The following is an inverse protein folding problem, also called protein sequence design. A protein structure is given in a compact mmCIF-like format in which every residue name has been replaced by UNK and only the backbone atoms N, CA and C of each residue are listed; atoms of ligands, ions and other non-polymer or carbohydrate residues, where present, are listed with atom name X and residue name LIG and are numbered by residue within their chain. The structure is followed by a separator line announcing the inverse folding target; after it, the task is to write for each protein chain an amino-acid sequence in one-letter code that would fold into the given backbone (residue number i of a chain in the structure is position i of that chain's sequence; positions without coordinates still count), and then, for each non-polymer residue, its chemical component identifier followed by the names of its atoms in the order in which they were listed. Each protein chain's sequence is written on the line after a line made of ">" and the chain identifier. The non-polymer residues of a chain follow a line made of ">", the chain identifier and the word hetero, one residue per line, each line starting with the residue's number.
data_IF_897979166323
#
_entry.id   IF_897979166323
#
_cell.length_a   1.000
_cell.length_b   1.000
_cell.length_c   1.000
_cell.angle_alpha   90.00
_cell.angle_beta   90.00
_cell.angle_gamma   90.00
#
_symmetry.space_group_name_H-M   'P 1'
#
loop_
_entity.id
_entity.type
_entity.pdbx_description
1 polymer ?
#
# COMPACT_ATOMS: atom_id res chain seq x y z
N UNK A 1 2.89 -11.12 9.80
CA UNK A 1 3.67 -12.67 9.82
C UNK A 1 4.18 -12.68 9.11
N UNK A 2 5.52 -12.47 9.42
CA UNK A 2 6.61 -12.26 8.71
C UNK A 2 7.12 -13.75 8.47
N UNK A 3 6.67 -14.39 7.08
CA UNK A 3 6.80 -15.69 6.72
C UNK A 3 8.10 -16.54 6.68
N UNK A 4 8.98 -16.31 7.95
CA UNK A 4 9.89 -17.30 7.78
C UNK A 4 10.00 -18.67 6.67
N UNK A 5 10.21 -18.80 5.89
CA UNK A 5 10.79 -19.80 5.25
C UNK A 5 11.91 -20.59 5.87
N UNK A 6 12.03 -22.00 6.55
CA UNK A 6 13.12 -23.30 6.64
C UNK A 6 12.72 -23.88 5.57
N UNK A 7 13.22 -23.61 4.20
CA UNK A 7 12.78 -24.47 3.23
C UNK A 7 14.38 -24.65 3.20
N UNK A 8 14.65 -25.60 3.49
CA UNK A 8 16.53 -26.47 3.27
C UNK A 8 17.47 -25.98 4.42
N UNK A 9 17.38 -26.87 5.34
CA UNK A 9 18.44 -27.19 6.06
C UNK A 9 19.08 -28.05 5.40
N UNK A 10 19.02 -28.62 4.14
CA UNK A 10 19.87 -29.49 3.32
C UNK A 10 20.07 -29.31 2.35
N UNK A 11 21.19 -29.51 1.78
CA UNK A 11 21.40 -29.63 0.02
C UNK A 11 21.27 -28.44 -0.79
N UNK A 12 22.49 -27.51 -0.81
CA UNK A 12 22.66 -26.97 -2.06
C UNK A 12 22.68 -25.03 -1.29
N UNK A 13 23.93 -24.49 -1.41
CA UNK A 13 24.72 -23.25 -1.06
C UNK A 13 24.38 -22.53 -2.73
N UNK A 14 23.32 -22.78 -3.39
CA UNK A 14 23.48 -22.16 -4.76
C UNK A 14 21.92 -22.25 -4.98
N UNK A 15 21.22 -21.08 -5.08
CA UNK A 15 20.09 -21.33 -5.44
C UNK A 15 19.50 -19.79 -5.85
N UNK A 16 18.59 -19.25 -6.83
CA UNK A 16 17.76 -18.56 -7.14
C UNK A 16 16.73 -18.35 -6.58
N UNK A 17 16.36 -17.26 -5.70
CA UNK A 17 15.02 -17.09 -5.30
C UNK A 17 14.08 -16.14 -5.43
N UNK A 18 13.30 -16.02 -5.73
CA UNK A 18 11.81 -15.05 -5.98
C UNK A 18 10.40 -14.80 -5.83
N UNK A 19 9.62 -14.18 -5.12
CA UNK A 19 8.41 -14.24 -4.78
C UNK A 19 8.07 -13.70 -5.49
N UNK A 20 6.63 -14.32 -5.56
CA UNK A 20 5.68 -14.13 -6.51
C UNK A 20 4.28 -14.13 -6.29
N UNK A 21 3.48 -13.03 -6.44
CA UNK A 21 2.06 -12.65 -6.01
C UNK A 21 0.82 -13.27 -7.34
N UNK A 22 -0.15 -14.45 -6.97
CA UNK A 22 -1.14 -15.03 -7.39
C UNK A 22 -2.14 -14.05 -7.32
N UNK A 23 -2.88 -13.01 -8.35
CA UNK A 23 -4.04 -12.70 -8.15
C UNK A 23 -5.09 -13.08 -8.86
N UNK A 24 -6.62 -13.09 -7.96
CA UNK A 24 -7.40 -13.57 -8.44
C UNK A 24 -8.07 -13.79 -9.52
N UNK A 25 -7.86 -13.40 -10.23
CA UNK A 25 -7.75 -12.86 -11.71
C UNK A 25 -6.97 -14.10 -12.65
N UNK A 26 -5.83 -14.25 -11.87
CA UNK A 26 -4.78 -15.59 -12.18
C UNK A 26 -3.90 -15.10 -12.69
N UNK A 27 -3.52 -13.83 -12.96
CA UNK A 27 -2.20 -12.98 -13.07
C UNK A 27 -1.44 -13.49 -12.05
N UNK A 28 0.09 -13.49 -12.45
CA UNK A 28 1.19 -13.84 -11.90
C UNK A 28 2.19 -12.72 -11.79
N UNK A 29 2.21 -11.81 -10.60
CA UNK A 29 2.92 -10.86 -10.24
C UNK A 29 4.48 -11.01 -9.58
N UNK A 30 5.75 -10.70 -10.63
CA UNK A 30 7.01 -11.09 -9.64
C UNK A 30 7.14 -9.64 -8.77
N UNK A 31 7.46 -10.29 -7.20
CA UNK A 31 7.40 -8.50 -6.71
C UNK A 31 9.02 -8.53 -6.59
N UNK A 32 9.56 -7.52 -7.01
CA UNK A 32 10.71 -6.39 -7.52
C UNK A 32 11.83 -6.91 -6.17
N UNK A 33 13.03 -7.39 -6.52
CA UNK A 33 14.00 -7.20 -5.45
C UNK A 33 13.67 -8.15 -4.46
N UNK A 34 12.41 -8.87 -4.22
CA UNK A 34 12.11 -9.96 -2.97
C UNK A 34 12.77 -11.41 -3.69
N UNK A 35 14.69 -11.19 -3.57
CA UNK A 35 14.71 -12.33 -3.79
C UNK A 35 15.77 -13.39 -2.77
N UNK A 36 15.31 -12.76 -1.23
CA UNK A 36 15.78 -13.66 -0.43
C UNK A 36 14.90 -14.42 0.15
N UNK A 37 14.43 -15.45 1.16
CA UNK A 37 13.93 -16.51 1.60
C UNK A 37 12.79 -16.21 2.75
N UNK A 38 13.06 -14.87 2.98
CA UNK A 38 12.38 -14.39 3.84
C UNK A 38 11.49 -12.94 3.23
N UNK A 39 10.28 -13.00 2.91
CA UNK A 39 9.43 -12.15 2.80
C UNK A 39 8.48 -11.40 3.50
N UNK A 40 8.19 -10.18 3.65
CA UNK A 40 7.41 -8.97 4.71
C UNK A 40 6.20 -8.68 3.46
N UNK A 41 5.04 -9.25 4.04
CA UNK A 41 3.59 -9.51 4.04
C UNK A 41 3.56 -8.30 3.87
N UNK A 42 2.70 -7.02 2.96
CA UNK A 42 2.69 -5.60 2.60
C UNK A 42 1.12 -5.39 2.47
N UNK A 43 0.40 -4.44 2.32
CA UNK A 43 -0.56 -3.75 2.35
C UNK A 43 -1.04 -4.85 0.06
N UNK A 44 -0.09 -4.51 -0.21
CA UNK A 44 -0.39 -5.32 -1.71
C UNK A 44 -0.59 -6.37 -1.69
N UNK A 45 -0.77 -7.07 -0.89
CA UNK A 45 -0.40 -8.93 -0.89
C UNK A 45 -1.63 -9.01 -0.33
N UNK A 46 -3.18 -8.34 0.11
CA UNK A 46 -4.00 -8.60 0.47
C UNK A 46 -4.96 -9.42 -0.48
N UNK A 47 -5.56 -10.37 -0.41
CA UNK A 47 -6.61 -11.00 -0.89
C UNK A 47 -5.46 -11.95 -2.40
N UNK A 48 -4.26 -11.68 -1.88
CA UNK A 48 -3.60 -12.42 -3.06
C UNK A 48 -3.00 -13.98 -1.75
N UNK A 49 -2.54 -14.88 -3.11
CA UNK A 49 -1.68 -16.28 -2.58
C UNK A 49 -0.07 -15.86 -2.69
N UNK A 50 0.52 -15.57 -1.77
CA UNK A 50 2.17 -15.80 -2.08
C UNK A 50 2.83 -16.71 -2.15
N UNK A 51 3.70 -16.89 -3.38
CA UNK A 51 4.57 -18.11 -3.51
C UNK A 51 6.38 -17.52 -3.48
N UNK A 52 6.91 -18.47 -3.64
CA UNK A 52 8.54 -18.23 -3.69
C UNK A 52 8.83 -19.28 -4.62
N UNK A 53 9.38 -18.91 -5.76
CA UNK A 53 10.20 -19.83 -6.82
C UNK A 53 11.55 -19.85 -6.53
N UNK A 54 11.78 -21.15 -6.18
CA UNK A 54 13.34 -21.44 -6.06
C UNK A 54 13.45 -22.63 -7.28
N UNK A 55 14.93 -21.29 -8.04
CA UNK A 55 15.75 -22.77 -8.63
C UNK A 55 16.99 -22.81 -8.33
N UNK A 56 17.08 -24.48 -8.12
CA UNK A 56 18.62 -24.87 -7.74
C UNK A 56 19.46 -24.40 -9.07
N UNK A 57 20.84 -24.03 -8.70
CA UNK A 57 22.17 -23.89 -9.41
C UNK A 57 23.11 -24.83 -9.21
N UNK A 58 23.34 -25.63 -10.53
CA UNK A 58 25.04 -25.93 -10.35
C UNK A 58 26.20 -25.55 -10.16
N UNK A 59 27.09 -26.23 -9.87
CA UNK A 59 28.08 -25.74 -9.69
C UNK A 59 28.77 -24.95 -10.92
N UNK A 60 28.35 -24.82 -12.11
CA UNK A 60 28.86 -23.83 -13.10
C UNK A 60 27.22 -22.56 -13.37
N UNK A 61 26.68 -22.64 -12.49
CA UNK A 61 25.46 -21.48 -12.67
C UNK A 61 24.47 -21.82 -13.60
N UNK A 62 24.40 -22.99 -14.19
CA UNK A 62 23.46 -23.29 -14.78
C UNK A 62 21.53 -23.36 -13.85
N UNK A 63 20.75 -23.25 -14.28
CA UNK A 63 19.53 -23.28 -13.49
C UNK A 63 18.60 -24.51 -14.16
N UNK A 64 18.69 -25.12 -12.99
CA UNK A 64 17.67 -26.19 -13.01
C UNK A 64 16.28 -25.99 -13.17
N UNK A 65 15.11 -27.14 -12.55
CA UNK A 65 14.28 -26.82 -13.09
C UNK A 65 13.37 -25.84 -11.91
N UNK A 66 12.64 -25.04 -12.29
CA UNK A 66 11.77 -24.15 -10.78
C UNK A 66 10.75 -24.58 -10.12
N UNK A 67 11.28 -24.77 -8.82
CA UNK A 67 10.48 -25.49 -7.53
C UNK A 67 9.44 -23.77 -7.15
N UNK A 68 8.12 -24.06 -6.93
CA UNK A 68 7.13 -23.27 -6.64
C UNK A 68 6.77 -23.53 -5.29
N UNK A 69 6.87 -23.06 -4.04
CA UNK A 69 6.08 -23.05 -3.30
C UNK A 69 5.28 -22.03 -2.28
N UNK A 70 4.49 -22.14 -1.74
CA UNK A 70 3.27 -21.52 -1.96
C UNK A 70 3.31 -21.41 -0.10
N UNK A 71 3.56 -20.01 0.05
CA UNK A 71 3.24 -19.28 1.72
C UNK A 71 1.73 -19.60 2.12
N UNK A 72 2.08 -18.99 3.30
CA UNK A 72 0.28 -19.63 4.32
C UNK A 72 -0.57 -20.95 3.97
N UNK A 73 0.45 -21.76 3.82
CA UNK A 73 -0.29 -22.85 3.45
C UNK A 73 -1.41 -22.85 2.60
N UNK A 74 -1.18 -22.33 1.46
CA UNK A 74 -1.40 -21.74 0.03
C UNK A 74 -3.12 -20.92 0.06
N UNK A 75 -3.16 -20.21 1.49
CA UNK A 75 -4.03 -19.53 1.54
C UNK A 75 -3.90 -17.91 1.60
N UNK A 76 -4.58 -17.23 0.77
CA UNK A 76 -4.64 -15.34 0.53
C UNK A 76 -4.25 -15.14 1.84
N UNK A 77 -3.61 -14.28 1.76
CA UNK A 77 -2.98 -12.78 2.73
C UNK A 77 -4.72 -12.25 3.15
N UNK A 78 -4.90 -12.41 4.33
CA UNK A 78 -6.27 -11.76 4.90
C UNK A 78 -5.97 -10.41 5.51
N UNK A 79 -6.47 -9.40 5.65
CA UNK A 79 -6.99 -7.98 6.48
C UNK A 79 -7.11 -8.45 7.95
N UNK A 80 -7.12 -8.28 8.79
CA UNK A 80 -6.86 -8.39 10.20
C UNK A 80 -8.02 -7.70 10.63
N UNK A 81 -9.38 -8.38 10.76
CA UNK A 81 -10.86 -7.59 11.10
C UNK A 81 -10.73 -6.23 11.74
N UNK A 82 -10.03 -6.19 12.59
CA UNK A 82 -9.96 -5.05 13.46
C UNK A 82 -9.19 -3.53 12.70
N UNK A 83 -7.93 -4.30 12.11
CA UNK A 83 -7.35 -3.12 11.03
C UNK A 83 -8.38 -2.50 9.68
N UNK A 84 -9.35 -2.98 9.31
CA UNK A 84 -10.00 -3.10 8.38
C UNK A 84 -11.15 -2.02 9.04
N UNK A 85 -11.35 -2.23 10.03
CA UNK A 85 -12.63 -1.43 10.91
C UNK A 85 -11.86 -0.23 11.14
N UNK A 86 -10.51 0.25 11.62
CA UNK A 86 -10.10 1.33 11.94
C UNK A 86 -9.84 1.72 10.63
N UNK A 87 -9.50 1.69 9.32
CA UNK A 87 -9.03 1.97 8.46
C UNK A 87 -10.88 2.42 8.06
N UNK A 88 -11.80 1.59 7.93
CA UNK A 88 -12.83 2.32 7.71
C UNK A 88 -13.30 3.32 8.31
N UNK A 89 -13.05 3.51 9.75
CA UNK A 89 -13.76 4.60 10.32
C UNK A 89 -12.77 5.64 10.36
N UNK A 90 -11.26 5.41 9.63
CA UNK A 90 -10.21 6.57 9.30
C UNK A 90 -10.75 7.29 7.80
N UNK A 91 -11.46 6.38 7.18
CA UNK A 91 -11.69 6.95 5.98
C UNK A 91 -13.27 7.58 6.37
N UNK A 92 -14.06 7.06 7.18
CA UNK A 92 -15.60 7.66 6.93
C UNK A 92 -14.98 9.29 7.36
N UNK A 93 -14.28 9.22 8.42
CA UNK A 93 -13.75 11.06 9.13
C UNK A 93 -12.87 11.35 7.80
N UNK A 94 -12.74 11.13 6.86
CA UNK A 94 -12.46 12.08 5.70
C UNK A 94 -10.87 12.47 6.13
N UNK A 95 -10.45 12.61 7.29
CA UNK A 95 -8.89 13.65 7.45
C UNK A 95 -8.41 12.12 8.33
N UNK A 96 -7.06 12.09 8.38
CA UNK A 96 -6.06 11.82 9.40
C UNK A 96 -4.66 12.11 9.28
N UNK A 97 -3.81 12.01 10.61
CA UNK A 97 -2.66 12.96 10.66
C UNK A 97 -1.63 11.97 11.47
N UNK A 98 -0.51 11.63 10.46
CA UNK A 98 0.62 10.85 11.14
C UNK A 98 1.96 11.39 11.80
N UNK A 99 2.32 11.32 12.72
CA UNK A 99 4.04 11.91 12.63
C UNK A 99 4.78 10.93 11.98
N UNK A 100 5.54 11.61 10.91
CA UNK A 100 6.91 10.71 10.75
C UNK A 100 8.01 11.51 10.71
N UNK A 101 9.00 10.48 10.29
CA UNK A 101 10.24 11.67 10.06
C UNK A 101 10.62 11.17 8.40
N UNK A 102 11.39 12.08 8.68
CA UNK A 102 12.00 12.63 7.02
C UNK A 102 13.75 12.60 7.28
N UNK A 103 13.85 12.07 5.76
CA UNK A 103 15.66 12.34 5.91
C UNK A 103 16.15 13.47 6.04
N UNK A 104 17.16 14.00 6.56
CA UNK A 104 17.99 14.96 6.49
C UNK A 104 18.86 15.23 5.76
N UNK A 105 18.91 15.69 4.81
CA UNK A 105 20.23 15.59 3.93
C UNK A 105 21.71 15.65 4.47
N UNK A 106 22.03 15.29 3.67
CA UNK A 106 24.00 15.29 4.16
C UNK A 106 24.19 14.84 5.64
N UNK A 107 23.42 14.07 6.35
CA UNK A 107 23.21 13.99 7.60
C UNK A 107 22.49 12.82 8.06
N UNK A 108 23.24 11.54 8.29
CA UNK A 108 22.53 10.27 8.09
C UNK A 108 21.32 10.16 9.54
N UNK A 109 20.70 11.32 9.87
CA UNK A 109 19.61 11.69 10.40
C UNK A 109 18.13 12.26 9.95
N UNK A 110 17.07 11.76 10.69
CA UNK A 110 15.78 11.92 10.67
C UNK A 110 14.70 13.43 11.11
N UNK A 111 14.04 13.82 11.17
CA UNK A 111 13.41 14.85 11.20
C UNK A 111 12.31 14.58 11.08
N UNK A 112 11.74 15.14 12.61
CA UNK A 112 9.84 14.86 12.92
C UNK A 112 9.14 15.96 11.56
N UNK A 113 8.20 15.56 11.33
CA UNK A 113 7.37 15.54 10.00
C UNK A 113 6.40 15.23 10.39
N UNK A 114 4.78 15.71 9.86
CA UNK A 114 3.54 15.54 10.36
C UNK A 114 2.97 15.02 8.09
N UNK A 115 3.17 13.81 8.18
CA UNK A 115 2.08 13.26 7.38
C UNK A 115 0.36 13.62 7.28
N UNK A 116 -0.33 14.15 6.65
CA UNK A 116 -1.28 14.48 6.50
C UNK A 116 -2.20 14.36 5.57
N UNK A 117 -3.20 13.56 5.83
CA UNK A 117 -4.11 12.16 4.45
C UNK A 117 -5.61 13.19 4.55
N UNK A 118 -6.01 13.26 3.62
CA UNK A 118 -7.62 13.95 3.03
C UNK A 118 -7.89 13.16 2.08
N UNK A 119 -9.50 13.68 2.00
CA UNK A 119 -10.39 12.99 0.88
C UNK A 119 -9.51 13.15 -0.55
N UNK A 120 -8.93 14.38 -0.59
CA UNK A 120 -8.21 14.78 -2.08
C UNK A 120 -6.91 14.21 -2.25
N UNK A 121 -6.57 14.20 -0.77
CA UNK A 121 -4.61 14.34 -1.17
C UNK A 121 -4.03 13.86 -0.21
N UNK A 122 -2.63 14.40 0.10
CA UNK A 122 -1.93 14.10 1.15
C UNK A 122 -0.62 15.53 1.42
N UNK A 123 -0.23 16.05 2.68
CA UNK A 123 0.73 16.85 2.34
C UNK A 123 1.58 16.31 3.44
N UNK A 124 3.07 16.42 3.09
CA UNK A 124 4.16 16.27 4.19
C UNK A 124 4.62 17.33 4.41
N UNK A 125 4.62 17.99 6.10
CA UNK A 125 5.29 18.82 6.35
C UNK A 125 6.18 18.92 7.49
N UNK A 126 7.66 19.49 7.49
CA UNK A 126 8.16 19.59 8.74
C UNK A 126 7.40 20.08 9.74
N UNK A 127 8.25 19.84 11.40
CA UNK A 127 7.35 19.85 12.27
C UNK A 127 8.10 21.61 12.81
N UNK A 128 7.52 22.57 13.20
CA UNK A 128 7.99 24.13 13.66
C UNK A 128 8.06 24.32 12.17
N UNK A 129 9.29 25.57 12.20
CA UNK A 129 9.65 26.72 10.87
C UNK A 129 9.85 25.98 9.55
N UNK A 130 10.13 24.69 9.55
CA UNK A 130 11.04 24.21 8.51
C UNK A 130 10.12 24.36 6.98
N UNK A 131 8.31 24.65 7.31
CA UNK A 131 8.01 24.58 6.39
C UNK A 131 6.67 23.18 5.73
N UNK A 132 6.31 23.41 4.35
CA UNK A 132 5.63 22.63 4.21
C UNK A 132 6.70 21.88 2.70
N UNK A 133 6.42 20.65 2.98
CA UNK A 133 7.40 19.58 1.80
C UNK A 133 6.93 19.40 0.76
N UNK A 134 5.57 18.87 0.93
CA UNK A 134 4.83 18.67 -0.53
C UNK A 134 3.14 18.89 0.12
N UNK A 135 2.59 19.10 -0.67
CA UNK A 135 0.89 18.97 -0.66
C UNK A 135 0.61 18.31 -2.18
N UNK A 136 -0.09 17.41 -2.26
CA UNK A 136 -0.39 16.69 -3.51
C UNK A 136 -1.29 16.15 -3.73
N UNK A 137 -2.31 16.56 -4.50
CA UNK A 137 -4.11 15.40 -4.59
C UNK A 137 -4.09 14.29 -4.85
N UNK A 138 -4.66 13.23 -5.05
CA UNK A 138 -4.34 11.76 -4.93
C UNK A 138 -4.14 11.57 -6.95
N UNK A 139 -3.95 10.71 -7.43
CA UNK A 139 -3.37 10.30 -8.52
C UNK A 139 -3.33 9.02 -8.77
N UNK A 140 -3.34 8.92 -9.99
CA UNK A 140 -3.06 7.21 -10.23
C UNK A 140 -1.89 6.83 -10.27
N UNK A 141 -0.35 7.91 -10.74
CA UNK A 141 0.46 7.78 -10.99
C UNK A 141 1.61 7.98 -9.11
N UNK A 142 0.72 8.16 -8.22
CA UNK A 142 0.92 8.64 -6.71
C UNK A 142 1.56 6.87 -6.67
N UNK A 143 2.82 6.07 -6.21
CA UNK A 143 2.92 4.85 -5.57
C UNK A 143 3.46 5.02 -3.90
N UNK A 144 3.63 3.97 -3.35
CA UNK A 144 3.67 3.92 -1.98
C UNK A 144 4.22 2.87 -2.07
N UNK A 145 5.43 2.09 -1.75
CA UNK A 145 6.16 1.47 -1.65
C UNK A 145 7.07 1.23 0.07
N UNK A 146 7.52 0.22 -0.05
CA UNK A 146 8.28 -0.19 1.11
C UNK A 146 9.51 -1.05 0.39
N UNK A 147 10.78 -0.50 0.89
CA UNK A 147 11.88 -1.00 0.25
C UNK A 147 12.42 -1.73 0.67
N UNK A 148 12.89 -3.15 0.24
CA UNK A 148 12.91 -4.63 0.59
C UNK A 148 14.06 -4.10 1.27
N UNK A 149 14.15 -4.81 2.24
CA UNK A 149 14.96 -5.28 3.58
C UNK A 149 15.08 -3.96 4.33
N UNK A 150 14.66 -2.77 4.20
CA UNK A 150 13.93 -1.91 4.59
C UNK A 150 12.49 -1.71 5.92
N UNK A 151 12.03 -2.64 6.19
CA UNK A 151 10.59 -2.59 6.70
C UNK A 151 10.39 -1.47 7.52
N UNK A 152 10.79 -0.67 7.87
CA UNK A 152 10.90 0.31 9.03
C UNK A 152 10.67 2.02 8.33
N UNK A 153 10.83 1.44 6.65
CA UNK A 153 10.64 2.66 5.77
C UNK A 153 9.72 2.43 4.84
N UNK A 154 9.54 3.47 4.64
CA UNK A 154 8.92 3.80 3.12
C UNK A 154 8.89 4.87 2.73
N UNK A 155 8.25 4.61 1.21
CA UNK A 155 8.67 5.77 0.05
C UNK A 155 7.24 6.11 -0.62
N UNK A 156 6.65 7.33 -0.87
CA UNK A 156 5.61 8.17 -1.60
C UNK A 156 6.49 8.65 -2.83
N UNK A 157 6.22 8.06 -3.36
CA UNK A 157 6.62 8.47 -5.34
C UNK A 157 5.04 9.49 -5.55
N UNK A 158 5.29 10.97 -5.52
CA UNK A 158 4.32 12.06 -6.26
C UNK A 158 4.14 11.32 -8.04
N UNK A 159 3.17 11.97 -8.40
CA UNK A 159 2.88 11.52 -9.69
C UNK A 159 3.83 12.38 -10.65
N UNK A 160 4.51 13.65 -10.17
CA UNK A 160 5.58 14.44 -10.86
C UNK A 160 6.96 13.78 -10.75
N UNK A 161 7.14 12.30 -10.30
CA UNK A 161 8.47 11.68 -9.90
C UNK A 161 8.83 11.65 -8.92
N UNK A 162 8.95 13.21 -8.28
CA UNK A 162 9.30 13.69 -6.93
C UNK A 162 9.35 12.18 -5.86
N UNK A 163 10.15 11.76 -5.07
CA UNK A 163 10.27 10.30 -3.91
C UNK A 163 10.65 10.87 -2.48
N UNK A 164 9.44 10.44 -1.48
CA UNK A 164 10.07 11.36 -0.42
C UNK A 164 10.15 9.60 0.68
N UNK A 165 11.54 9.45 1.15
CA UNK A 165 11.76 8.58 1.95
C UNK A 165 11.44 8.85 3.88
N UNK A 166 10.12 7.91 4.05
CA UNK A 166 9.34 8.32 5.53
C UNK A 166 9.71 7.04 5.98
N UNK A 167 9.93 7.49 7.43
CA UNK A 167 9.90 6.32 8.86
C UNK A 167 8.85 6.65 9.91
N UNK A 168 7.79 5.90 10.04
CA UNK A 168 6.85 6.27 11.01
C UNK A 168 7.91 6.74 12.55
N UNK A 169 7.34 7.55 13.06
CA UNK A 169 7.17 8.29 14.54
C UNK A 169 6.80 7.57 15.50
N UNK A 170 7.53 7.30 16.91
CA UNK A 170 7.48 6.55 17.35
C UNK A 170 6.38 6.52 18.56
N UNK A 171 5.51 7.87 18.56
CA UNK A 171 4.75 9.33 18.88
C UNK A 171 3.25 8.61 18.23
N UNK A 172 3.49 7.93 16.72
CA UNK A 172 2.14 8.21 15.87
C UNK A 172 0.55 7.96 16.92
N UNK A 173 -0.31 8.32 16.86
CA UNK A 173 -1.49 8.05 17.69
C UNK A 173 -2.21 6.52 17.85
N UNK A 174 -1.46 5.72 17.00
CA UNK A 174 -1.54 4.44 16.59
C UNK A 174 -0.51 3.43 17.30
N UNK A 175 0.08 3.81 18.51
CA UNK A 175 1.00 3.42 19.43
C UNK A 175 0.43 3.32 20.57
N UNK A 176 -0.81 4.36 21.19
CA UNK A 176 -0.94 5.01 22.17
C UNK A 176 -2.38 3.82 22.65
N UNK A 177 -2.77 2.94 21.63
CA UNK A 177 -4.09 2.07 22.14
C UNK A 177 -3.18 0.82 22.14
N UNK A 178 -2.13 0.65 22.59
CA UNK A 178 -1.26 -0.80 22.49
C UNK A 178 -1.04 -0.83 24.43
N UNK A 179 -1.05 0.18 24.72
CA UNK A 179 -0.68 0.30 26.36
C UNK A 179 -1.85 -0.37 27.11
N UNK A 180 -3.11 0.05 26.93
CA UNK A 180 -4.12 -0.42 27.58
C UNK A 180 -4.77 -2.10 27.17
N UNK A 181 -3.66 -2.97 27.63
CA UNK A 181 -3.91 -4.74 27.20
C UNK A 181 -2.70 -5.32 27.37
N UNK A 182 -2.56 -5.87 28.51
CA UNK A 182 -1.63 -7.07 29.03
C UNK A 182 0.02 -6.97 28.68
N UNK A 183 0.46 -7.24 29.66
CA UNK A 183 1.48 -7.65 30.17
C UNK A 183 2.50 -9.27 29.28
N UNK A 184 2.93 -8.95 28.08
CA UNK A 184 3.04 -10.82 27.74
C UNK A 184 3.57 -10.10 25.99
N UNK A 185 5.20 -10.23 26.30
CA UNK A 185 5.46 -10.39 24.47
C UNK A 185 5.92 -8.94 23.49
N UNK A 186 6.66 -8.29 23.56
CA UNK A 186 7.28 -7.17 23.07
C UNK A 186 8.13 -7.10 22.08
N UNK A 187 7.75 -8.31 20.72
CA UNK A 187 8.51 -8.22 19.79
C UNK A 187 7.13 -8.01 18.34
N UNK A 188 6.26 -7.81 18.81
CA UNK A 188 5.09 -7.93 17.45
C UNK A 188 4.32 -6.80 17.04
N UNK A 189 4.74 -5.87 18.15
CA UNK A 189 3.47 -5.03 18.35
C UNK A 189 4.02 -3.79 17.56
N UNK A 190 4.96 -3.41 17.12
CA UNK A 190 6.01 -2.49 16.47
C UNK A 190 5.62 -2.39 15.29
N UNK A 191 5.13 -3.70 14.79
CA UNK A 191 5.65 -4.04 13.05
C UNK A 191 3.99 -3.25 12.96
N UNK A 192 2.85 -3.36 13.11
CA UNK A 192 1.25 -3.49 12.69
C UNK A 192 0.96 -1.92 12.84
N UNK A 193 1.88 -0.94 14.07
CA UNK A 193 1.82 0.96 13.54
C UNK A 193 2.00 1.32 12.09
N UNK A 194 2.82 0.76 11.42
CA UNK A 194 3.54 1.44 10.16
C UNK A 194 2.48 0.84 8.84
N UNK A 195 2.11 -0.54 9.20
CA UNK A 195 1.28 -0.87 7.70
C UNK A 195 -0.14 -0.47 7.64
N UNK A 196 -0.72 0.24 8.85
CA UNK A 196 -1.38 1.33 8.74
C UNK A 196 -1.79 2.31 8.30
N UNK A 197 -1.03 3.30 8.45
CA UNK A 197 -0.70 4.23 7.43
C UNK A 197 -0.89 3.94 6.22
N UNK A 198 -0.05 3.08 5.79
CA UNK A 198 0.83 2.96 4.34
C UNK A 198 -0.61 2.21 3.57
N UNK A 199 -1.14 1.43 4.40
CA UNK A 199 -2.60 0.75 4.04
C UNK A 199 -3.69 1.70 3.90
N UNK A 200 -4.09 2.74 4.91
CA UNK A 200 -4.81 3.90 4.58
C UNK A 200 -4.60 4.39 3.22
N UNK A 201 -3.65 4.66 3.43
CA UNK A 201 -3.37 5.87 2.29
C UNK A 201 -3.38 4.91 0.63
N UNK A 202 -3.08 3.33 0.57
CA UNK A 202 -2.86 2.68 -0.69
C UNK A 202 -4.48 2.35 -0.80
N UNK A 203 -5.16 2.21 0.41
CA UNK A 203 -6.71 1.85 -0.23
C UNK A 203 -7.22 3.41 -0.50
N UNK A 204 -7.18 4.32 0.14
CA UNK A 204 -7.28 5.65 -0.51
C UNK A 204 -6.73 6.11 -1.69
N UNK A 205 -5.91 5.94 -2.33
CA UNK A 205 -5.33 5.82 -3.87
C UNK A 205 -6.60 4.61 -4.76
N UNK A 206 -6.95 3.72 -3.89
CA UNK A 206 -7.70 2.70 -4.39
C UNK A 206 -9.38 3.13 -4.42
N UNK A 207 -9.67 4.00 -3.84
CA UNK A 207 -10.76 4.43 -3.58
C UNK A 207 -11.26 5.49 -4.36
N UNK A 208 -10.06 6.48 -4.58
CA UNK A 208 -10.04 7.40 -5.77
C UNK A 208 -10.06 6.77 -7.01
N UNK A 209 -9.19 6.13 -7.61
CA UNK A 209 -8.89 5.64 -8.70
C UNK A 209 -10.14 4.34 -8.73
N UNK A 210 -11.33 3.91 -8.11
CA UNK A 210 -12.13 3.05 -8.57
C UNK A 210 -13.27 3.72 -8.43
N UNK A 211 -13.72 5.34 -7.87
CA UNK A 211 -14.42 6.18 -7.60
C UNK A 211 -14.93 5.97 -9.25
N UNK A 212 -15.90 5.40 -10.04
CA UNK A 212 -16.69 6.04 -11.49
C UNK A 212 -16.73 7.69 -11.31
N UNK A 213 -15.97 7.93 -12.44
CA UNK A 213 -16.61 9.65 -12.74
C UNK A 213 -17.94 9.07 -12.76
N UNK A 214 -18.88 9.86 -11.78
CA UNK A 214 -20.12 10.34 -11.60
C UNK A 214 -20.17 11.53 -13.04
N UNK A 215 -19.93 10.96 -14.32
CA UNK A 215 -19.93 11.91 -15.87
C UNK A 215 -21.79 11.61 -15.79
N UNK A 216 -21.88 12.92 -14.90
CA UNK A 216 -23.61 12.75 -15.10
C UNK A 216 -24.06 12.48 -16.61
N UNK A 217 -24.87 11.67 -16.20
CA UNK A 217 -25.67 11.10 -17.78
C UNK A 217 -26.85 11.90 -17.74
N UNK A 218 -27.63 13.06 -18.00
CA UNK A 218 -28.63 13.64 -17.69
C UNK A 218 -28.62 15.19 -18.35
N UNK A 219 -27.73 15.42 -18.94
CA UNK A 219 -27.61 16.54 -20.13
C UNK A 219 -27.37 16.54 -21.48
N UNK A 220 -28.35 15.90 -22.19
CA UNK A 220 -28.41 15.62 -23.29
C UNK A 220 -29.58 15.26 -23.37
N UNK A 221 -31.01 16.39 -24.07
CA UNK A 221 -31.32 16.18 -25.56
C UNK A 221 -32.81 17.24 -25.20
N UNK A 222 -33.34 18.42 -25.73
CA UNK A 222 -33.09 18.82 -27.85
C UNK A 222 -33.35 20.04 -27.80
N UNK A 223 -32.60 20.55 -28.61
CA UNK A 223 -32.98 21.80 -29.66
C UNK A 223 -34.23 20.77 -30.75
N UNK A 224 -34.67 22.53 -31.24
CA UNK A 224 -36.46 22.06 -31.45
C UNK A 224 -36.88 21.62 -33.04
N UNK A 225 -37.76 21.72 -33.60
CA UNK A 225 -38.63 21.12 -34.46
C UNK A 225 -39.06 19.69 -35.01
N UNK A 226 -39.89 19.34 -35.16
CA UNK A 226 -40.97 19.90 -36.28
C UNK A 226 -42.84 19.69 -36.02
N UNK A 227 -43.42 20.37 -36.72
CA UNK A 227 -44.64 20.41 -37.23
C UNK A 227 -45.41 19.30 -37.40
N UNK A 228 -46.82 19.41 -37.19
CA UNK A 228 -48.22 19.07 -37.76
C UNK A 228 -49.05 18.51 -37.01
N UNK A 229 -50.00 18.73 -37.17
CA UNK A 229 -51.10 19.74 -37.69
C UNK A 229 -52.08 19.93 -37.19
N UNK A 230 -52.90 20.80 -37.34
CA UNK A 230 -54.52 21.21 -37.14
C UNK A 230 -55.89 20.18 -36.54
N UNK A 231 -56.87 20.93 -35.99
CA UNK A 231 -57.83 21.82 -36.46
C UNK A 231 -58.77 22.33 -35.06
N UNK A 232 -58.91 23.63 -35.21
CA UNK A 232 -59.68 24.42 -34.57
C UNK A 232 -60.99 24.05 -33.48
N UNK A 233 -60.73 24.87 -32.50
CA UNK A 233 -62.51 25.57 -32.08
C UNK A 233 -62.26 26.82 -30.83
N UNK A 234 -63.64 27.98 -30.88
CA UNK A 234 -63.45 29.03 -30.40
C UNK A 234 -63.71 29.10 -29.28
N UNK A 235 -63.04 29.84 -27.85
CA UNK A 235 -63.64 31.10 -27.79
C UNK A 235 -62.68 32.10 -27.44
#
# INVERSE_FOLDING_TARGET
>A
IPVIFNLFKCLQKKMCTQWVRHLEDGSVNYIEGAKQPTYLVTADDVDSLLAIEVQPLDDRKRKGEIVKVYANEQRKITCNPEMKELIEKILSIGHVSYEVLLPVKFINMWDSALLAINREGYSIKYNGRRGVVMTEKFRQATTINIPYGRPTEFSIQSAKGAQYNLKPAKSSPLLRRAREGKRGSSSSRVEYGEFKTLYCFSRRKEAVAYSPIMSDPQKRSCGPNNRSTRIQENC
#
